data_IF_086731661018
#
_entry.id   IF_086731661018
#
_cell.length_a   1.000
_cell.length_b   1.000
_cell.length_c   1.000
_cell.angle_alpha   90.00
_cell.angle_beta   90.00
_cell.angle_gamma   90.00
#
_symmetry.space_group_name_H-M   'P 1'
#
loop_
_entity.id
_entity.type
_entity.pdbx_description
1 polymer ?
#
# COMPACT_ATOMS: atom_id res chain seq x y z
N UNK A 1 -12.09 28.90 4.50
CA UNK A 1 -12.98 28.05 3.39
C UNK A 1 -14.13 27.29 3.61
N UNK A 2 -15.57 28.35 3.43
CA UNK A 2 -16.85 27.74 3.32
C UNK A 2 -16.85 26.27 2.04
N UNK A 3 -18.13 25.47 2.75
CA UNK A 3 -17.99 24.42 2.35
C UNK A 3 -18.93 24.73 0.90
N UNK A 4 -18.40 24.58 -0.22
CA UNK A 4 -19.16 24.63 -1.81
C UNK A 4 -20.27 23.82 -1.59
N UNK A 5 -21.46 23.94 -2.56
CA UNK A 5 -22.63 23.05 -2.71
C UNK A 5 -22.14 22.35 -3.99
N UNK A 6 -22.71 20.97 -3.79
CA UNK A 6 -22.18 20.74 -4.99
C UNK A 6 -22.69 21.14 -6.31
N UNK A 7 -23.96 22.01 -6.51
CA UNK A 7 -24.36 22.34 -8.07
C UNK A 7 -23.42 23.75 -8.37
N UNK A 8 -23.14 24.02 -7.05
CA UNK A 8 -21.75 25.25 -7.51
C UNK A 8 -20.76 24.96 -8.34
N UNK A 9 -20.08 23.72 -7.58
CA UNK A 9 -18.95 22.99 -8.66
C UNK A 9 -19.34 22.88 -9.83
N UNK A 10 -20.68 21.98 -10.23
CA UNK A 10 -20.78 21.77 -11.82
C UNK A 10 -20.89 23.17 -12.43
N UNK A 11 -21.77 24.67 -11.70
CA UNK A 11 -21.68 25.52 -12.34
C UNK A 11 -20.16 26.06 -12.85
N UNK A 12 -19.81 25.95 -11.64
CA UNK A 12 -18.15 26.09 -12.03
C UNK A 12 -16.88 25.64 -12.52
N UNK A 13 -17.44 24.90 -12.94
CA UNK A 13 -16.82 23.79 -13.71
C UNK A 13 -17.53 23.75 -15.64
N UNK A 14 -18.77 23.96 -15.45
CA UNK A 14 -19.49 24.59 -17.09
C UNK A 14 -18.67 25.95 -17.60
N UNK A 15 -18.94 26.74 -16.63
CA UNK A 15 -19.07 28.33 -16.74
C UNK A 15 -17.26 28.60 -18.21
N UNK A 16 -17.36 29.44 -18.88
CA UNK A 16 -16.01 29.91 -20.01
C UNK A 16 -15.57 30.72 -19.90
N UNK A 17 -15.50 31.35 -18.27
CA UNK A 17 -15.64 33.05 -18.61
C UNK A 17 -13.66 33.08 -17.92
N UNK A 18 -13.47 31.82 -17.19
CA UNK A 18 -12.04 32.00 -16.24
C UNK A 18 -11.63 30.43 -16.24
N UNK A 19 -10.73 30.22 -16.90
CA UNK A 19 -9.44 28.98 -17.18
C UNK A 19 -8.75 28.95 -15.67
N UNK A 20 -8.60 30.04 -15.08
CA UNK A 20 -8.16 30.12 -13.31
C UNK A 20 -9.12 29.58 -12.25
N UNK A 21 -10.51 29.63 -12.93
CA UNK A 21 -11.73 29.15 -11.98
C UNK A 21 -11.76 28.05 -11.96
N UNK A 22 -11.96 27.74 -13.57
CA UNK A 22 -12.10 26.29 -14.02
C UNK A 22 -11.37 25.31 -13.41
N UNK A 23 -9.85 25.55 -13.28
CA UNK A 23 -8.79 24.72 -13.27
C UNK A 23 -9.11 24.36 -11.34
N UNK A 24 -9.21 25.32 -10.70
CA UNK A 24 -9.21 25.59 -9.32
C UNK A 24 -10.87 24.81 -9.10
N UNK A 25 -11.54 24.99 -9.82
CA UNK A 25 -13.12 23.80 -9.40
C UNK A 25 -12.35 22.47 -9.52
N UNK A 26 -11.64 22.17 -10.98
CA UNK A 26 -11.55 20.59 -11.30
C UNK A 26 -10.85 20.29 -9.78
N UNK A 27 -10.21 21.11 -8.93
CA UNK A 27 -9.33 20.52 -8.12
C UNK A 27 -10.40 20.04 -6.55
N UNK A 28 -11.61 20.63 -6.50
CA UNK A 28 -12.73 20.91 -5.98
C UNK A 28 -13.69 19.89 -6.24
N UNK A 29 -13.69 19.49 -7.34
CA UNK A 29 -14.83 18.99 -7.64
C UNK A 29 -14.03 17.21 -7.51
N UNK A 30 -12.63 16.99 -7.61
CA UNK A 30 -11.71 15.73 -7.45
C UNK A 30 -11.55 15.53 -6.02
N UNK A 31 -11.16 16.47 -5.07
CA UNK A 31 -11.05 15.90 -3.88
C UNK A 31 -12.58 15.84 -3.36
N UNK A 32 -13.69 16.29 -3.43
CA UNK A 32 -15.07 15.90 -3.56
C UNK A 32 -15.15 14.82 -3.31
N UNK A 33 -14.76 14.28 -4.48
CA UNK A 33 -14.88 12.75 -5.33
C UNK A 33 -13.92 11.54 -4.59
N UNK A 34 -13.24 11.98 -3.62
CA UNK A 34 -12.34 11.39 -2.61
C UNK A 34 -12.88 11.22 -1.15
N UNK A 35 -14.37 11.81 -0.90
CA UNK A 35 -14.93 12.05 0.27
C UNK A 35 -15.88 10.63 -0.02
N UNK A 36 -16.29 10.06 1.23
CA UNK A 36 -17.44 8.81 1.21
C UNK A 36 -18.87 9.80 1.31
N UNK A 37 -18.88 11.02 2.30
CA UNK A 37 -19.96 11.68 2.60
C UNK A 37 -20.26 12.71 0.94
N UNK A 38 -19.59 12.84 0.41
CA UNK A 38 -19.74 13.71 -0.66
C UNK A 38 -20.01 13.00 -2.25
N UNK A 39 -19.41 11.96 -2.33
CA UNK A 39 -19.29 10.96 -3.73
C UNK A 39 -20.57 11.04 -4.88
N UNK A 40 -21.04 10.69 -3.84
CA UNK A 40 -22.58 10.11 -4.60
C UNK A 40 -23.26 11.59 -5.24
N UNK A 41 -23.17 12.10 -4.25
CA UNK A 41 -24.07 14.06 -4.54
C UNK A 41 -23.32 14.40 -5.57
N UNK A 42 -22.12 14.71 -5.56
CA UNK A 42 -21.42 15.13 -6.31
C UNK A 42 -20.98 14.56 -7.92
N UNK A 43 -21.15 13.15 -7.97
CA UNK A 43 -21.21 12.34 -9.12
C UNK A 43 -22.51 12.58 -9.57
N UNK A 44 -23.50 12.15 -8.46
CA UNK A 44 -24.79 12.67 -9.95
C UNK A 44 -25.05 14.70 -10.02
N UNK A 45 -24.51 15.21 -9.30
CA UNK A 45 -24.86 16.49 -9.56
C UNK A 45 -23.93 16.95 -11.38
N UNK A 46 -23.12 16.17 -11.66
CA UNK A 46 -22.11 16.17 -12.77
C UNK A 46 -22.98 15.32 -14.01
N UNK A 47 -24.44 14.57 -13.84
CA UNK A 47 -24.64 13.50 -14.47
C UNK A 47 -23.82 12.09 -14.55
N UNK A 48 -23.58 11.95 -13.79
CA UNK A 48 -22.64 10.64 -13.56
C UNK A 48 -21.48 10.15 -15.04
N UNK A 49 -20.77 9.41 -15.00
CA UNK A 49 -19.96 8.95 -16.50
C UNK A 49 -20.51 10.24 -17.71
N UNK A 50 -21.97 9.88 -17.76
CA UNK A 50 -21.82 10.30 -19.38
C UNK A 50 -22.07 11.83 -19.39
N UNK A 51 -22.65 12.22 -18.16
CA UNK A 51 -22.72 14.11 -17.73
C UNK A 51 -21.17 14.55 -18.00
N UNK A 52 -19.95 13.68 -17.16
CA UNK A 52 -18.85 14.14 -16.46
C UNK A 52 -18.49 14.26 -18.33
N UNK A 53 -18.68 13.46 -19.27
CA UNK A 53 -17.79 13.08 -20.22
C UNK A 53 -18.38 14.21 -21.15
N UNK A 54 -19.65 14.46 -21.72
CA UNK A 54 -19.92 15.24 -22.04
C UNK A 54 -19.53 17.11 -22.29
N UNK A 55 -19.32 17.22 -20.64
CA UNK A 55 -18.82 18.04 -20.17
C UNK A 55 -17.08 18.40 -20.70
N UNK A 56 -16.56 17.11 -20.58
CA UNK A 56 -15.08 16.98 -20.91
C UNK A 56 -14.94 16.91 -22.65
N UNK A 57 -15.62 17.20 -23.02
CA UNK A 57 -16.00 17.03 -24.62
C UNK A 57 -15.65 18.99 -25.20
N UNK A 58 -16.74 19.53 -23.80
CA UNK A 58 -16.50 21.11 -24.18
C UNK A 58 -15.19 21.80 -23.86
N UNK A 59 -14.33 21.14 -22.38
CA UNK A 59 -13.39 21.56 -21.91
C UNK A 59 -12.18 21.87 -23.02
N UNK A 60 -11.33 22.83 -22.74
CA UNK A 60 -9.71 22.74 -23.51
C UNK A 60 -9.25 21.76 -23.13
N UNK A 61 -8.30 21.25 -23.95
CA UNK A 61 -7.42 20.40 -23.69
C UNK A 61 -6.44 20.53 -22.26
N UNK A 62 -6.41 21.14 -22.19
CA UNK A 62 -5.40 22.03 -21.04
C UNK A 62 -6.27 21.15 -20.08
N UNK A 63 -7.41 21.74 -19.98
CA UNK A 63 -8.49 21.28 -18.66
C UNK A 63 -8.95 19.57 -18.44
N UNK A 64 -8.70 18.92 -19.50
CA UNK A 64 -9.43 17.39 -19.83
C UNK A 64 -7.98 17.01 -19.45
N UNK A 65 -6.43 17.09 -19.33
CA UNK A 65 -5.32 16.50 -19.08
C UNK A 65 -5.28 16.87 -17.63
N UNK A 66 -5.40 18.13 -17.09
CA UNK A 66 -5.61 18.32 -15.29
C UNK A 66 -6.58 17.56 -15.05
N UNK A 67 -7.84 17.41 -15.29
CA UNK A 67 -9.50 16.54 -15.16
C UNK A 67 -8.40 14.91 -15.04
N UNK A 68 -8.00 14.30 -15.77
CA UNK A 68 -8.03 13.01 -16.18
C UNK A 68 -6.70 13.00 -14.91
N UNK A 69 -5.73 13.29 -15.00
CA UNK A 69 -4.98 13.20 -13.97
C UNK A 69 -5.15 13.62 -12.22
N UNK A 70 -6.36 14.18 -12.36
CA UNK A 70 -6.40 14.68 -11.24
C UNK A 70 -7.89 13.10 -10.67
N UNK A 71 -7.96 12.64 -11.52
CA UNK A 71 -9.28 11.69 -11.65
C UNK A 71 -8.02 10.60 -11.11
N UNK A 72 -7.37 10.10 -11.97
CA UNK A 72 -6.43 8.87 -11.60
C UNK A 72 -5.87 9.01 -10.13
N UNK A 73 -5.85 10.21 -9.94
CA UNK A 73 -5.18 10.76 -8.59
C UNK A 73 -5.91 10.05 -7.54
N UNK A 74 -7.22 9.99 -7.62
CA UNK A 74 -8.02 9.28 -6.42
C UNK A 74 -8.05 7.78 -6.20
N UNK A 75 -7.02 6.94 -6.95
CA UNK A 75 -6.64 5.46 -7.08
C UNK A 75 -6.08 5.27 -5.44
N UNK A 76 -5.79 6.33 -4.65
CA UNK A 76 -5.03 6.28 -3.20
C UNK A 76 -6.18 6.43 -2.53
N UNK A 77 -7.70 7.20 -2.71
CA UNK A 77 -8.74 7.24 -1.70
C UNK A 77 -8.74 5.98 -1.46
N UNK A 78 -8.94 5.71 -0.09
CA UNK A 78 -9.50 4.32 0.85
C UNK A 78 -10.96 4.38 0.47
N UNK A 79 -12.10 5.82 1.17
CA UNK A 79 -13.31 6.13 1.17
C UNK A 79 -13.75 5.86 -0.21
N UNK A 80 -15.11 5.35 -0.46
CA UNK A 80 -16.60 5.04 -1.32
C UNK A 80 -15.64 5.00 -2.36
N UNK A 81 -14.40 3.80 -1.83
CA UNK A 81 -13.06 3.23 -2.90
C UNK A 81 -14.12 2.09 -4.18
N UNK A 82 -15.23 1.19 -3.82
CA UNK A 82 -15.77 0.94 -4.61
C UNK A 82 -16.63 1.29 -5.64
N UNK A 83 -17.01 2.26 -4.88
CA UNK A 83 -18.17 3.10 -6.29
C UNK A 83 -17.86 3.77 -6.98
N UNK A 84 -16.40 4.92 -6.78
CA UNK A 84 -15.75 5.53 -7.44
C UNK A 84 -15.08 4.67 -8.32
N UNK A 85 -14.11 3.29 -7.97
CA UNK A 85 -13.73 2.97 -9.17
C UNK A 85 -14.79 2.33 -10.32
N UNK A 86 -15.87 1.45 -9.95
CA UNK A 86 -16.87 1.60 -10.79
C UNK A 86 -17.63 2.51 -11.96
N UNK A 87 -17.82 4.10 -11.20
CA UNK A 87 -18.33 4.91 -11.89
C UNK A 87 -16.83 5.75 -13.09
N UNK A 88 -15.57 6.00 -12.13
CA UNK A 88 -14.39 6.45 -12.91
C UNK A 88 -14.25 4.84 -14.32
N UNK A 89 -14.80 3.62 -14.24
CA UNK A 89 -14.35 2.70 -15.03
C UNK A 89 -15.44 3.19 -16.14
N UNK A 90 -16.72 3.12 -15.70
CA UNK A 90 -18.19 3.68 -16.47
C UNK A 90 -17.47 4.43 -17.46
N UNK A 91 -17.08 5.81 -17.00
CA UNK A 91 -16.34 6.95 -17.19
C UNK A 91 -15.45 6.73 -18.47
N UNK A 92 -14.55 6.04 -18.02
CA UNK A 92 -13.10 5.29 -18.84
C UNK A 92 -13.96 4.77 -20.24
N UNK A 93 -14.84 3.72 -20.04
CA UNK A 93 -15.33 3.19 -21.49
C UNK A 93 -16.33 4.10 -21.80
N UNK A 94 -17.25 5.08 -21.59
CA UNK A 94 -17.56 6.15 -22.52
C UNK A 94 -16.28 6.90 -23.05
N UNK A 95 -15.69 7.94 -22.31
CA UNK A 95 -14.36 8.12 -23.14
C UNK A 95 -13.46 7.59 -24.38
N UNK A 96 -13.69 6.20 -23.95
CA UNK A 96 -12.93 5.30 -25.18
C UNK A 96 -13.35 5.20 -26.05
N UNK A 97 -15.12 4.43 -25.77
CA UNK A 97 -15.81 4.77 -27.06
C UNK A 97 -16.77 5.87 -28.13
N UNK A 98 -16.95 6.56 -27.14
CA UNK A 98 -17.61 8.15 -27.06
C UNK A 98 -17.03 8.60 -28.47
N UNK A 99 -17.56 8.86 -29.47
CA UNK A 99 -17.34 9.71 -31.24
C UNK A 99 -17.69 11.31 -30.60
N UNK A 100 -17.92 11.77 -29.34
CA UNK A 100 -18.32 13.24 -29.18
C UNK A 100 -17.53 14.11 -29.14
N UNK A 101 -15.91 13.53 -29.28
CA UNK A 101 -14.60 14.41 -29.27
C UNK A 101 -13.22 13.71 -30.26
N UNK A 102 -13.49 14.61 -31.51
CA UNK A 102 -11.96 13.85 -32.14
C UNK A 102 -10.86 14.11 -31.97
N UNK A 103 -10.54 14.86 -30.84
CA UNK A 103 -9.52 15.22 -30.42
C UNK A 103 -8.75 13.95 -29.81
N UNK A 104 -7.18 14.22 -30.44
CA UNK A 104 -6.36 12.75 -29.78
C UNK A 104 -6.01 13.01 -28.57
N UNK A 105 -7.13 12.50 -27.54
CA UNK A 105 -6.95 12.63 -26.36
C UNK A 105 -6.98 11.17 -25.27
N UNK A 106 -6.68 10.08 -26.27
CA UNK A 106 -6.56 9.03 -25.53
C UNK A 106 -5.55 8.75 -24.59
N UNK A 107 -4.49 9.47 -24.48
CA UNK A 107 -3.26 9.32 -23.89
C UNK A 107 -3.46 10.05 -22.20
N UNK A 108 -4.39 11.45 -22.43
CA UNK A 108 -4.88 11.63 -21.56
C UNK A 108 -5.64 10.76 -20.52
N UNK A 109 -6.94 9.76 -21.17
CA UNK A 109 -7.99 8.87 -20.86
C UNK A 109 -7.38 7.84 -19.83
N UNK A 110 -5.97 7.39 -20.66
CA UNK A 110 -5.20 6.60 -19.72
C UNK A 110 -4.89 7.15 -18.40
N UNK A 111 -4.65 7.92 -17.98
CA UNK A 111 -4.14 8.67 -16.29
C UNK A 111 -5.35 8.10 -15.30
N UNK A 112 -6.58 8.21 -15.95
CA UNK A 112 -7.98 7.86 -15.05
C UNK A 112 -8.06 6.45 -15.09
N UNK A 113 -6.98 5.45 -15.72
CA UNK A 113 -7.33 3.51 -15.69
C UNK A 113 -6.78 3.21 -14.39
N UNK A 114 -5.84 3.84 -13.70
CA UNK A 114 -5.30 3.39 -12.16
C UNK A 114 -6.66 3.54 -10.99
N UNK A 115 -6.93 4.16 -11.22
CA UNK A 115 -8.35 4.48 -10.54
C UNK A 115 -9.26 3.84 -10.68
N UNK A 116 -9.88 2.98 -11.63
CA UNK A 116 -10.96 2.26 -11.80
C UNK A 116 -11.04 0.83 -11.30
N UNK A 117 -12.18 -0.46 -11.81
CA UNK A 117 -11.62 -1.18 -11.56
C UNK A 117 -10.93 -2.46 -11.84
N UNK A 118 -10.47 -3.02 -10.95
CA UNK A 118 -9.03 -3.85 -11.27
C UNK A 118 -9.22 -4.99 -12.69
N UNK A 119 -10.48 -5.26 -13.25
CA UNK A 119 -11.25 -5.85 -14.14
C UNK A 119 -11.00 -4.82 -15.37
N UNK A 120 -11.25 -3.62 -15.20
CA UNK A 120 -11.11 -2.84 -16.34
C UNK A 120 -9.21 -2.72 -16.12
N UNK A 121 -8.63 -2.04 -15.19
CA UNK A 121 -6.83 -2.06 -15.40
C UNK A 121 -6.58 -3.64 -16.84
N UNK A 122 -7.20 -4.84 -16.09
CA UNK A 122 -6.70 -6.00 -16.80
C UNK A 122 -7.11 -6.04 -17.96
N UNK A 123 -7.97 -5.49 -18.57
CA UNK A 123 -9.15 -5.54 -19.56
C UNK A 123 -8.07 -4.31 -20.74
N UNK A 124 -7.25 -3.50 -19.72
CA UNK A 124 -6.41 -2.29 -20.34
C UNK A 124 -5.33 -2.88 -21.16
N UNK A 125 -4.68 -3.21 -20.04
CA UNK A 125 -3.20 -4.12 -20.24
C UNK A 125 -3.41 -5.32 -21.55
N UNK A 126 -4.42 -6.22 -21.44
CA UNK A 126 -4.52 -6.98 -22.31
C UNK A 126 -5.14 -6.61 -23.88
N UNK A 127 -6.01 -6.28 -23.82
CA UNK A 127 -6.56 -5.73 -24.73
C UNK A 127 -5.92 -4.54 -25.71
N UNK A 128 -5.24 -3.79 -25.56
CA UNK A 128 -5.14 -2.46 -25.82
C UNK A 128 -3.03 -2.36 -26.07
N UNK A 129 -2.87 -3.04 -25.17
CA UNK A 129 -1.49 -3.05 -24.57
C UNK A 129 -0.56 -2.21 -24.25
N UNK A 130 -1.54 -1.20 -23.39
CA UNK A 130 -0.62 -0.34 -22.75
C UNK A 130 0.49 -0.06 -21.96
N UNK A 131 1.88 0.74 -22.03
CA UNK A 131 2.33 0.88 -21.51
C UNK A 131 2.32 1.79 -20.75
N UNK A 132 2.77 1.49 -18.95
CA UNK A 132 2.85 2.48 -18.44
C UNK A 132 3.58 3.34 -18.05
N UNK A 133 3.31 4.83 -17.32
CA UNK A 133 4.37 5.31 -17.76
C UNK A 133 4.44 5.38 -15.65
N UNK A 134 5.48 5.65 -15.75
CA UNK A 134 6.00 5.60 -14.14
C UNK A 134 5.12 6.52 -12.75
N UNK A 135 4.62 7.48 -13.44
CA UNK A 135 3.31 8.28 -12.44
C UNK A 135 2.27 7.08 -12.86
N UNK A 136 1.74 6.89 -13.85
CA UNK A 136 0.93 5.45 -13.40
C UNK A 136 1.25 4.35 -13.00
N UNK A 137 1.89 4.06 -12.95
CA UNK A 137 2.34 2.60 -12.46
C UNK A 137 2.09 2.95 -11.06
N UNK A 138 3.10 3.89 -10.34
CA UNK A 138 2.54 4.61 -8.58
C UNK A 138 1.17 4.77 -8.50
N UNK A 139 0.42 4.91 -9.47
CA UNK A 139 -0.96 5.56 -9.17
C UNK A 139 -1.65 3.55 -8.75
N UNK A 140 -1.12 2.81 -9.84
CA UNK A 140 -1.62 1.69 -9.78
C UNK A 140 -1.16 0.83 -8.75
N UNK A 141 0.01 0.73 -8.40
CA UNK A 141 0.35 0.24 -7.49
C UNK A 141 -0.44 0.98 -6.10
N UNK A 142 -1.13 2.00 -5.65
CA UNK A 142 -1.45 2.66 -4.62
C UNK A 142 -3.23 2.12 -5.00
N UNK A 143 -3.58 2.34 -6.28
CA UNK A 143 -5.04 1.83 -6.03
C UNK A 143 -5.42 0.05 -6.50
N UNK A 144 -4.75 -0.43 -6.62
CA UNK A 144 -4.43 -1.91 -6.48
C UNK A 144 -3.61 -2.87 -5.86
N UNK A 145 -3.39 -2.33 -4.42
CA UNK A 145 -1.97 -2.59 -3.69
C UNK A 145 -2.32 -4.22 -3.48
N UNK A 146 -3.53 -4.61 -3.14
CA UNK A 146 -3.95 -5.73 -3.16
C UNK A 146 -3.29 -7.29 -3.62
N UNK A 147 -3.95 -6.69 -5.41
CA UNK A 147 -3.21 -7.66 -6.22
C UNK A 147 -1.30 -7.66 -6.45
N UNK A 148 -0.94 -6.34 -6.03
CA UNK A 148 0.47 -6.60 -6.21
C UNK A 148 1.18 -7.59 -4.94
N UNK A 149 0.27 -7.41 -3.80
CA UNK A 149 0.67 -8.18 -2.94
C UNK A 149 0.60 -9.56 -2.78
N UNK A 150 -0.90 -9.64 -3.37
CA UNK A 150 -0.82 -11.60 -3.39
C UNK A 150 -0.45 -11.65 -4.75
N UNK A 151 0.25 -11.15 -6.44
CA UNK A 151 1.13 -11.46 -6.69
C UNK A 151 2.40 -12.24 -5.84
N UNK A 152 2.60 -10.69 -5.29
CA UNK A 152 4.07 -11.04 -4.35
C UNK A 152 4.14 -12.69 -3.42
N UNK A 153 3.39 -12.50 -2.68
CA UNK A 153 2.93 -13.81 -2.11
C UNK A 153 2.72 -15.30 -2.80
N UNK A 154 2.47 -15.21 -4.04
CA UNK A 154 2.10 -16.55 -4.70
C UNK A 154 3.86 -16.75 -5.43
N UNK A 155 4.32 -15.29 -5.55
CA UNK A 155 5.95 -15.94 -5.83
C UNK A 155 7.04 -16.18 -5.17
N UNK A 156 6.80 -15.28 -3.66
CA UNK A 156 7.75 -16.11 -2.63
C UNK A 156 7.03 -17.61 -2.50
N UNK A 157 5.97 -18.16 -2.53
CA UNK A 157 5.80 -19.52 -2.51
C UNK A 157 6.38 -20.52 -3.92
N UNK A 158 6.30 -19.90 -4.69
CA UNK A 158 7.21 -20.32 -5.88
C UNK A 158 8.68 -20.81 -5.64
N UNK A 159 9.34 -22.12 -5.76
CA UNK A 159 10.49 -22.48 -5.42
C UNK A 159 11.73 -21.91 -6.94
N UNK A 160 11.13 -21.74 -8.10
CA UNK A 160 12.43 -21.49 -9.19
C UNK A 160 12.14 -19.88 -8.98
N UNK A 161 11.81 -19.23 -8.57
CA UNK A 161 12.00 -17.81 -8.34
C UNK A 161 12.91 -17.31 -7.16
N UNK A 162 14.47 -16.77 -7.52
CA UNK A 162 15.11 -15.85 -6.44
C UNK A 162 14.42 -14.47 -6.02
N UNK A 163 13.54 -14.32 -5.45
CA UNK A 163 12.99 -12.90 -5.10
C UNK A 163 13.64 -12.29 -3.99
N UNK A 164 14.22 -11.07 -4.44
CA UNK A 164 15.31 -10.17 -4.21
C UNK A 164 14.06 -8.82 -3.96
N UNK A 165 13.67 -9.18 -1.93
CA UNK A 165 12.17 -7.88 -1.14
C UNK A 165 13.23 -7.02 -1.46
N UNK A 166 14.09 -6.39 -2.04
CA UNK A 166 14.52 -4.94 -2.45
C UNK A 166 13.85 -4.43 -3.25
N UNK A 167 13.66 -5.35 -4.46
CA UNK A 167 12.73 -5.00 -5.82
C UNK A 167 11.65 -4.25 -5.49
N UNK A 168 10.78 -5.15 -4.25
CA UNK A 168 9.62 -5.17 -3.98
C UNK A 168 9.29 -4.20 -3.04
N UNK A 169 10.29 -3.54 -2.41
CA UNK A 169 10.29 -2.43 -1.03
C UNK A 169 9.20 -1.42 -1.19
N UNK A 170 8.08 -1.08 -2.25
CA UNK A 170 7.17 -0.33 -2.25
C UNK A 170 6.18 -1.18 -1.20
N UNK A 171 6.08 -2.34 -0.95
CA UNK A 171 4.59 -3.28 -0.35
C UNK A 171 5.05 -3.32 0.42
N UNK A 172 6.41 -2.94 1.37
CA UNK A 172 6.64 -3.49 2.90
C UNK A 172 6.21 -2.05 3.17
N UNK A 173 6.82 -1.09 2.48
CA UNK A 173 7.27 0.30 3.64
C UNK A 173 5.71 1.01 3.93
N UNK A 174 5.50 0.67 5.32
CA UNK A 174 4.29 1.09 5.94
C UNK A 174 3.05 0.43 5.88
N UNK A 175 3.48 -0.81 5.72
CA UNK A 175 2.32 -2.06 5.38
C UNK A 175 2.87 -3.34 6.42
N UNK A 176 2.76 -3.03 7.96
CA UNK A 176 2.83 -4.06 9.00
C UNK A 176 1.78 -4.63 8.62
N UNK A 177 0.80 -5.12 8.46
CA UNK A 177 -0.20 -6.08 8.43
C UNK A 177 0.23 -7.26 7.00
N UNK A 178 0.37 -6.48 5.85
CA UNK A 178 1.30 -7.19 4.74
C UNK A 178 2.64 -7.65 5.58
N UNK A 179 3.60 -7.17 5.96
CA UNK A 179 4.87 -7.78 6.82
C UNK A 179 4.45 -8.94 7.40
N UNK A 180 3.38 -8.51 8.36
CA UNK A 180 2.66 -9.37 9.44
C UNK A 180 2.25 -10.87 8.49
N UNK A 181 1.42 -10.60 7.38
CA UNK A 181 1.00 -11.78 6.13
C UNK A 181 2.15 -12.51 5.39
N UNK A 182 3.09 -11.93 5.71
CA UNK A 182 4.32 -12.90 4.59
C UNK A 182 5.35 -13.25 5.69
N UNK A 183 5.07 -13.17 6.78
CA UNK A 183 5.42 -14.17 7.95
C UNK A 183 4.98 -15.22 8.14
N UNK A 184 3.59 -14.63 8.87
CA UNK A 184 2.86 -15.97 8.50
C UNK A 184 2.80 -17.17 7.31
N UNK A 185 2.61 -17.06 6.45
CA UNK A 185 2.12 -17.02 5.17
C UNK A 185 4.08 -18.23 5.31
N UNK A 186 5.18 -17.89 5.40
CA UNK A 186 6.19 -18.49 5.52
C UNK A 186 6.55 -19.49 6.38
N UNK A 187 5.64 -19.35 7.62
CA UNK A 187 5.75 -20.15 8.82
C UNK A 187 4.70 -21.56 8.93
N UNK A 188 3.41 -20.85 7.80
CA UNK A 188 2.04 -21.80 7.75
C UNK A 188 2.95 -22.87 6.78
N UNK A 189 3.69 -22.58 5.77
CA UNK A 189 4.34 -23.43 4.47
C UNK A 189 5.27 -24.54 5.07
N UNK A 190 4.65 -25.97 4.70
CA UNK A 190 5.33 -27.20 5.21
C UNK A 190 6.61 -26.96 3.94
N UNK A 191 7.40 -27.75 4.19
CA UNK A 191 8.83 -28.23 3.60
C UNK A 191 9.82 -26.86 3.27
N UNK A 192 11.19 -27.39 2.28
CA UNK A 192 12.37 -26.69 2.03
C UNK A 192 11.53 -25.56 1.18
N UNK A 193 11.62 -24.14 1.71
CA UNK A 193 10.99 -23.11 1.05
C UNK A 193 12.31 -21.98 0.93
N UNK A 194 12.68 -21.30 -0.04
CA UNK A 194 13.78 -20.26 -0.95
C UNK A 194 13.50 -18.83 0.05
N UNK A 195 14.21 -18.24 1.14
CA UNK A 195 13.95 -17.53 1.71
C UNK A 195 14.90 -16.45 1.15
N UNK A 196 14.89 -15.29 0.85
CA UNK A 196 15.14 -14.38 0.82
C UNK A 196 15.97 -13.63 1.69
N UNK A 197 17.57 -13.71 1.05
CA UNK A 197 18.47 -13.32 1.92
C UNK A 197 18.41 -11.65 2.86
N UNK A 198 17.57 -10.86 2.07
CA UNK A 198 17.17 -9.53 2.60
C UNK A 198 15.93 -9.59 3.33
N UNK A 199 15.25 -10.73 3.83
CA UNK A 199 13.81 -10.68 4.13
C UNK A 199 14.28 -9.91 5.68
N UNK A 200 15.35 -9.81 6.84
CA UNK A 200 15.50 -9.59 7.34
C UNK A 200 15.67 -7.76 7.20
N UNK A 201 16.23 -7.59 6.66
CA UNK A 201 16.93 -5.79 6.04
C UNK A 201 15.57 -5.30 5.56
N UNK A 202 14.82 -6.04 4.67
CA UNK A 202 13.71 -5.23 4.30
C UNK A 202 12.57 -5.19 4.63
N UNK A 203 12.24 -6.74 5.58
CA UNK A 203 10.58 -6.78 6.13
C UNK A 203 10.73 -6.53 7.85
N UNK A 204 11.55 -7.78 8.25
CA UNK A 204 11.91 -7.86 9.77
C UNK A 204 11.92 -6.21 10.62
N UNK A 205 13.47 -5.83 10.39
CA UNK A 205 13.77 -4.68 10.93
C UNK A 205 12.99 -3.41 11.28
N UNK A 206 12.56 -3.11 9.66
CA UNK A 206 11.91 -1.76 9.13
C UNK A 206 10.63 -1.58 9.77
N UNK A 207 9.78 -2.64 10.33
CA UNK A 207 9.06 -3.06 11.03
C UNK A 207 8.95 -2.94 12.71
N UNK A 208 10.09 -3.37 13.22
CA UNK A 208 10.81 -3.76 14.62
C UNK A 208 10.94 -2.29 14.66
N UNK A 209 11.96 -1.43 13.82
CA UNK A 209 12.29 -0.22 14.55
C UNK A 209 11.23 0.87 14.52
N UNK A 210 10.03 0.80 13.56
CA UNK A 210 8.51 1.70 13.29
C UNK A 210 7.78 0.81 14.76
N UNK A 211 7.61 -0.36 15.35
CA UNK A 211 6.93 -0.17 16.41
C UNK A 211 7.34 0.35 17.60
N UNK A 212 8.93 0.81 17.59
CA UNK A 212 9.30 1.38 18.92
C UNK A 212 8.81 2.75 19.02
N UNK A 213 8.22 3.53 18.07
CA UNK A 213 7.14 4.70 18.13
C UNK A 213 6.03 4.45 18.77
N UNK A 214 6.01 5.11 19.71
CA UNK A 214 5.08 5.74 21.01
C UNK A 214 3.76 5.56 20.64
N UNK A 215 3.01 5.61 19.57
CA UNK A 215 1.94 5.64 18.82
C UNK A 215 1.29 4.18 18.98
N UNK A 216 2.30 2.95 19.20
CA UNK A 216 2.10 1.26 18.95
C UNK A 216 2.02 0.92 19.83
N UNK A 217 1.28 -0.03 20.43
CA UNK A 217 1.30 -0.50 21.45
C UNK A 217 2.69 -2.23 21.61
N UNK A 218 3.08 -1.89 22.57
CA UNK A 218 3.89 -3.07 23.38
C UNK A 218 3.01 -4.31 22.82
N UNK A 219 2.14 -4.96 22.98
CA UNK A 219 1.52 -5.88 22.52
C UNK A 219 1.85 -6.42 21.26
N UNK A 220 1.59 -5.23 20.20
CA UNK A 220 1.61 -5.88 18.98
C UNK A 220 3.20 -5.94 18.42
N UNK A 221 4.30 -5.19 19.30
CA UNK A 221 5.89 -5.15 18.94
C UNK A 221 5.97 -6.45 19.03
N UNK A 222 5.88 -7.23 20.29
CA UNK A 222 6.02 -8.53 20.75
C UNK A 222 5.52 -9.78 20.02
N UNK A 223 4.07 -9.42 19.27
CA UNK A 223 3.63 -10.45 18.66
C UNK A 223 4.47 -10.58 17.37
N UNK A 224 4.92 -9.21 16.98
CA UNK A 224 5.87 -9.07 15.34
C UNK A 224 6.70 -9.77 15.73
N UNK A 225 7.88 -9.20 17.33
CA UNK A 225 9.13 -10.21 17.39
C UNK A 225 8.78 -11.48 17.52
N UNK A 226 7.90 -12.19 18.09
CA UNK A 226 7.78 -13.66 18.44
C UNK A 226 7.46 -14.15 17.09
N UNK A 227 6.98 -13.36 15.91
CA UNK A 227 6.64 -14.06 14.40
C UNK A 227 8.34 -14.37 13.89
N UNK A 228 9.05 -13.00 13.81
CA UNK A 228 10.00 -12.92 13.35
C UNK A 228 10.72 -14.07 13.79
N UNK A 229 11.02 -14.11 15.12
CA UNK A 229 12.09 -15.60 15.84
C UNK A 229 11.48 -16.59 15.44
N UNK A 230 10.13 -16.72 15.63
CA UNK A 230 10.21 -18.07 15.00
C UNK A 230 10.67 -18.37 13.58
N UNK A 231 9.81 -17.59 12.27
CA UNK A 231 10.30 -17.46 10.80
C UNK A 231 12.26 -17.65 11.14
N UNK A 232 12.90 -17.20 11.80
CA UNK A 232 14.26 -17.64 11.95
C UNK A 232 14.52 -19.11 12.63
N UNK A 233 14.23 -18.93 13.31
CA UNK A 233 13.91 -20.52 13.77
C UNK A 233 13.87 -21.85 12.75
N UNK A 234 12.20 -21.48 11.99
CA UNK A 234 11.56 -22.37 11.25
C UNK A 234 12.64 -22.60 9.86
N UNK A 235 13.53 -21.40 9.38
CA UNK A 235 14.07 -21.50 8.24
C UNK A 235 15.34 -20.91 8.64
N UNK A 236 16.18 -21.50 9.69
CA UNK A 236 17.66 -21.52 10.17
C UNK A 236 18.87 -21.87 9.11
N UNK A 237 18.64 -22.01 8.34
CA UNK A 237 19.75 -23.00 7.14
C UNK A 237 19.87 -21.51 6.55
N UNK A 238 19.12 -21.37 5.80
CA UNK A 238 18.70 -19.90 5.02
C UNK A 238 18.80 -18.75 5.35
N UNK A 239 18.61 -18.51 6.82
CA UNK A 239 18.31 -16.82 7.51
C UNK A 239 19.83 -16.54 8.29
N UNK A 240 20.21 -17.92 8.90
CA UNK A 240 21.61 -17.78 9.69
C UNK A 240 22.82 -16.76 9.01
N UNK A 241 22.59 -16.41 7.51
CA UNK A 241 23.79 -15.87 7.19
C UNK A 241 23.46 -14.50 7.10
N UNK A 242 22.09 -13.88 7.33
CA UNK A 242 21.64 -12.77 7.72
C UNK A 242 21.75 -12.58 9.39
N UNK A 243 21.71 -13.56 10.19
CA UNK A 243 21.79 -13.24 11.72
C UNK A 243 23.24 -12.47 11.92
N UNK A 244 23.87 -11.49 11.57
CA UNK A 244 25.28 -11.10 11.84
C UNK A 244 24.77 -9.89 13.08
N UNK A 245 26.15 -10.17 14.20
CA UNK A 245 26.28 -9.13 15.41
C UNK A 245 26.59 -7.82 14.79
N UNK A 246 25.20 -6.81 14.33
CA UNK A 246 25.85 -5.68 13.42
C UNK A 246 25.02 -5.20 14.66
N UNK A 247 25.45 -3.67 14.63
CA UNK A 247 24.62 -2.41 15.16
C UNK A 247 23.49 -2.03 14.74
N UNK A 248 22.30 -2.35 15.42
CA UNK A 248 21.21 -2.21 14.86
C UNK A 248 20.27 -3.41 14.23
N UNK A 249 20.94 -4.24 14.08
CA UNK A 249 20.17 -5.36 13.89
C UNK A 249 19.50 -6.53 14.59
N UNK A 250 19.04 -7.47 13.81
CA UNK A 250 17.93 -8.29 14.46
C UNK A 250 18.63 -8.75 16.33
N UNK A 251 19.92 -9.81 16.37
CA UNK A 251 20.32 -10.30 17.18
C UNK A 251 20.29 -8.91 18.22
N UNK A 252 20.61 -7.88 17.96
CA UNK A 252 21.30 -6.67 18.69
C UNK A 252 19.84 -6.31 19.17
N UNK A 253 18.87 -6.20 18.38
CA UNK A 253 17.84 -5.73 18.85
C UNK A 253 17.09 -6.43 19.78
N UNK A 254 16.93 -8.25 19.82
CA UNK A 254 16.65 -8.78 20.49
C UNK A 254 17.21 -9.30 21.73
N UNK A 255 18.65 -8.71 21.88
CA UNK A 255 19.22 -8.55 23.17
C UNK A 255 19.10 -7.72 24.05
N UNK A 256 19.26 -6.68 23.41
CA UNK A 256 18.28 -5.24 23.83
C UNK A 256 17.08 -4.93 24.46
N UNK A 257 16.39 -5.74 23.26
CA UNK A 257 14.92 -5.44 24.40
C UNK A 257 14.48 -7.13 25.51
N UNK A 258 15.38 -8.37 25.62
CA UNK A 258 15.33 -8.80 26.70
C UNK A 258 16.23 -8.39 27.64
N UNK A 259 17.13 -7.74 27.89
CA UNK A 259 17.78 -6.95 28.79
C UNK A 259 16.93 -5.83 29.39
N UNK A 260 16.51 -5.07 28.66
CA UNK A 260 15.01 -4.02 29.44
C UNK A 260 14.00 -4.79 29.51
N UNK A 261 14.24 -5.65 29.44
CA UNK A 261 12.93 -6.81 30.23
C UNK A 261 13.18 -7.54 31.30
N UNK A 262 14.76 -7.48 31.54
CA UNK A 262 15.24 -8.01 32.62
C UNK A 262 15.46 -6.91 33.64
N UNK A 263 15.80 -5.67 33.71
CA UNK A 263 15.63 -4.28 34.14
C UNK A 263 14.23 -3.69 34.52
N UNK A 264 13.10 -4.47 34.03
CA UNK A 264 11.79 -3.61 34.64
C UNK A 264 11.07 -3.87 35.34
N UNK A 265 10.60 -2.85 36.03
CA UNK A 265 9.63 -3.36 37.52
C UNK A 265 8.31 -3.68 37.11
N UNK A 266 8.27 -5.34 38.02
CA UNK A 266 6.93 -6.04 38.09
C UNK A 266 5.76 -5.63 38.56
N UNK A 267 5.27 -4.87 37.50
CA UNK A 267 3.69 -4.50 37.15
C UNK A 267 3.42 -5.48 36.57
N UNK A 268 2.09 -6.34 37.12
CA UNK A 268 1.49 -7.29 36.02
C UNK A 268 1.74 -7.60 34.63
N UNK A 269 0.97 -6.29 34.17
CA UNK A 269 1.03 -6.12 32.67
C UNK A 269 2.51 -5.95 31.58
N UNK A 270 3.25 -5.60 32.47
CA UNK A 270 4.50 -5.45 32.17
C UNK A 270 5.67 -6.37 32.35
N UNK A 271 5.47 -7.52 34.08
CA UNK A 271 5.43 -8.89 33.83
C UNK A 271 5.28 -9.38 33.09
N UNK A 272 3.99 -9.75 32.74
CA UNK A 272 3.78 -10.81 31.22
C UNK A 272 3.96 -10.30 29.71
N UNK A 273 4.39 -9.18 29.55
CA UNK A 273 5.22 -9.30 28.53
C UNK A 273 6.70 -8.94 28.65
N UNK A 274 7.30 -8.45 29.36
CA UNK A 274 8.70 -9.04 30.19
C UNK A 274 8.79 -10.46 29.96
N UNK A 275 7.99 -11.41 30.38
CA UNK A 275 8.32 -13.01 30.01
C UNK A 275 7.97 -13.55 28.96
N UNK A 276 7.35 -12.75 27.84
CA UNK A 276 7.01 -13.00 26.84
C UNK A 276 8.19 -13.03 26.03
N UNK A 277 8.82 -12.27 26.30
CA UNK A 277 9.90 -11.13 25.62
C UNK A 277 11.06 -12.26 26.10
N UNK A 278 11.56 -12.40 27.29
CA UNK A 278 12.30 -13.64 27.82
C UNK A 278 12.33 -15.13 27.22
N UNK A 279 10.95 -15.62 27.14
CA UNK A 279 10.77 -17.05 26.89
C UNK A 279 11.52 -17.01 25.13
N UNK A 280 10.32 -16.36 24.17
CA UNK A 280 10.79 -16.08 22.76
C UNK A 280 12.34 -15.95 22.74
N UNK A 281 13.30 -15.21 23.30
CA UNK A 281 14.57 -14.68 22.84
C UNK A 281 15.20 -15.90 23.22
N UNK A 282 15.19 -16.71 24.86
CA UNK A 282 15.97 -17.88 25.27
C UNK A 282 15.94 -18.75 24.67
N UNK A 283 14.86 -19.20 23.96
CA UNK A 283 14.16 -20.32 23.05
C UNK A 283 15.54 -19.58 21.62
N UNK A 284 15.14 -18.84 20.86
CA UNK A 284 15.77 -18.41 19.68
C UNK A 284 17.31 -18.36 20.10
N UNK A 285 17.88 -17.41 21.18
CA UNK A 285 19.50 -17.61 21.76
C UNK A 285 19.91 -19.53 21.90
N UNK A 286 18.94 -20.25 22.48
CA UNK A 286 19.20 -21.55 22.99
C UNK A 286 19.34 -22.25 21.29
N UNK A 287 18.57 -22.19 20.41
CA UNK A 287 18.14 -22.45 19.53
C UNK A 287 19.35 -22.35 18.44
N UNK A 288 19.88 -21.48 18.42
CA UNK A 288 21.25 -20.96 17.60
C UNK A 288 22.15 -21.53 18.05
N UNK A 289 22.52 -22.24 19.34
CA UNK A 289 23.83 -22.61 19.70
C UNK A 289 24.91 -21.92 20.48
N UNK A 290 24.14 -20.72 20.53
CA UNK A 290 24.87 -19.11 21.44
C UNK A 290 25.19 -19.30 22.45
N UNK A 291 25.88 -20.85 23.25
CA UNK A 291 26.12 -20.45 24.24
C UNK A 291 26.84 -18.92 24.71
N UNK A 292 25.80 -18.21 25.23
CA UNK A 292 26.91 -16.54 26.19
C UNK A 292 27.20 -17.98 27.47
N UNK A 293 28.22 -18.34 27.97
CA UNK A 293 28.72 -17.99 29.16
C UNK A 293 28.82 -17.08 30.00
N UNK A 294 27.92 -16.42 30.52
CA UNK A 294 27.94 -15.92 31.71
C UNK A 294 28.15 -16.26 32.87
N UNK A 295 29.62 -15.51 33.48
CA UNK A 295 29.69 -15.59 34.77
C UNK A 295 29.60 -14.47 35.09
N UNK A 296 28.61 -14.38 36.58
CA UNK A 296 27.65 -13.37 37.19
C UNK A 296 28.63 -12.57 37.76
#
# INVERSE_FOLDING_TARGET
>A
MTRRNETEIIDDLRQIESATKRKLTIRQFTKALRREDRFQQVWDAAGRASGLARLMAEFSIRDVRDMCKRLGSTASAQKAQPQRRAALGELVTILYEGREDDRPLTSFYQDIVPACNLELVKKFEKDRKIEWTLPQTKRLFLGHREQHEDKFLSEILCKDKNIRFYQHRRLFRGNIAFCEKILTTLLAKEGKIHVSSDLIDEVAMPVLKRLLKSRYDDERRIKYLSLVLQCTQKHEEEISQQLVLRQGGLLQYTVDRWAKAADGDPTIAKGEIAHRIRENTSDFVGSLGVRYRWQI
#
